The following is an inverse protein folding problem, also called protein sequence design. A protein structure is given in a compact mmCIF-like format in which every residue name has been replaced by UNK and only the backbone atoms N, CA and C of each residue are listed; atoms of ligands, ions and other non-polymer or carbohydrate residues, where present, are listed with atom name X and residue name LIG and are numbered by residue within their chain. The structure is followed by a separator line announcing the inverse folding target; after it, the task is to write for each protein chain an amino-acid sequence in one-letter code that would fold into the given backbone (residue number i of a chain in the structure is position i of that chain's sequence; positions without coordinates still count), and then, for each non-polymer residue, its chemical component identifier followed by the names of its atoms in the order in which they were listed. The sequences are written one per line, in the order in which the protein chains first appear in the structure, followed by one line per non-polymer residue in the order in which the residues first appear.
data_IF_888887903516
#
_entry.id   IF_888887903516
#
_cell.length_a   1.000
_cell.length_b   1.000
_cell.length_c   1.000
_cell.angle_alpha   90.00
_cell.angle_beta   90.00
_cell.angle_gamma   90.00
#
_symmetry.space_group_name_H-M   'P 1'
#
loop_
_entity.id
_entity.type
_entity.pdbx_description
1 polymer ?
#
# COMPACT_ATOMS: atom_id res chain seq x y z
N UNK A 1 -8.70 5.83 -14.54
CA UNK A 1 -9.16 6.67 -15.42
C UNK A 1 -9.40 7.70 -14.42
N UNK A 2 -9.04 8.81 -14.38
CA UNK A 2 -9.22 10.27 -13.23
C UNK A 2 -10.79 10.32 -13.81
N UNK A 3 -12.02 9.87 -13.74
CA UNK A 3 -13.27 10.09 -14.06
C UNK A 3 -13.92 9.00 -13.18
N UNK A 4 -14.44 9.50 -12.04
CA UNK A 4 -15.38 8.82 -10.90
C UNK A 4 -16.59 8.47 -11.83
N UNK A 5 -16.86 7.63 -11.65
CA UNK A 5 -18.86 6.84 -12.22
C UNK A 5 -19.21 7.79 -10.95
N UNK A 6 -19.90 8.47 -11.24
CA UNK A 6 -20.98 8.89 -10.36
C UNK A 6 -21.96 7.69 -10.18
N UNK A 7 -22.65 7.14 -8.89
CA UNK A 7 -23.76 6.01 -9.29
C UNK A 7 -24.71 6.44 -8.03
N UNK A 8 -25.97 6.70 -8.28
CA UNK A 8 -26.85 6.84 -7.49
C UNK A 8 -27.48 5.75 -6.90
N UNK A 9 -27.80 6.13 -5.36
CA UNK A 9 -28.46 4.93 -5.27
C UNK A 9 -29.40 5.07 -3.84
N UNK A 10 -30.99 4.70 -3.87
CA UNK A 10 -31.78 4.87 -3.08
C UNK A 10 -31.03 4.83 -1.59
N UNK A 11 -31.34 5.52 -0.56
CA UNK A 11 -31.68 5.22 0.92
C UNK A 11 -33.13 4.42 0.80
N UNK A 12 -32.88 3.67 1.81
CA UNK A 12 -34.13 2.74 2.64
C UNK A 12 -34.66 3.51 3.74
N UNK A 13 -35.79 2.77 4.12
CA UNK A 13 -36.79 3.77 5.05
C UNK A 13 -36.07 4.03 5.99
N UNK A 14 -35.28 3.61 6.55
CA UNK A 14 -34.56 3.99 7.63
C UNK A 14 -33.24 4.99 7.50
N UNK A 15 -32.41 5.22 5.94
CA UNK A 15 -31.55 5.83 5.50
C UNK A 15 -30.46 4.90 5.47
N UNK A 16 -30.30 4.17 5.36
CA UNK A 16 -29.62 3.14 5.42
C UNK A 16 -29.25 3.05 3.66
N UNK A 17 -28.05 2.85 2.87
CA UNK A 17 -27.71 2.23 2.01
C UNK A 17 -26.72 1.43 1.10
N UNK A 18 -26.62 0.78 0.20
CA UNK A 18 -25.33 -0.27 0.07
C UNK A 18 -24.84 -0.13 -1.30
N UNK A 19 -23.69 -0.02 -1.73
CA UNK A 19 -23.49 -0.31 -3.25
C UNK A 19 -22.62 -1.39 -3.10
N UNK A 20 -23.11 -2.66 -4.03
CA UNK A 20 -22.45 -3.56 -4.63
C UNK A 20 -22.03 -3.54 -5.90
N UNK A 21 -20.46 -3.26 -5.69
CA UNK A 21 -19.48 -3.32 -7.07
C UNK A 21 -18.90 -4.27 -7.67
N UNK A 22 -18.22 -4.67 -8.94
CA UNK A 22 -18.46 -5.71 -9.05
C UNK A 22 -16.33 -5.20 -9.45
N UNK A 23 -16.66 -3.80 -9.49
CA UNK A 23 -15.14 -3.44 -10.01
C UNK A 23 -14.05 -2.85 -8.70
N UNK A 24 -13.26 -3.55 -8.63
CA UNK A 24 -11.58 -3.68 -7.33
C UNK A 24 -11.56 -1.80 -7.43
N UNK A 25 -12.45 -2.06 -6.01
CA UNK A 25 -11.71 -0.61 -5.49
C UNK A 25 -9.99 -0.56 -5.70
N UNK A 26 -9.80 0.38 -5.51
CA UNK A 26 -8.10 0.65 -5.90
C UNK A 26 -7.59 1.30 -4.97
N UNK A 27 -6.67 1.01 -4.43
CA UNK A 27 -5.60 0.81 -2.79
C UNK A 27 -5.42 2.41 -3.34
N UNK A 28 -5.77 3.37 -1.84
CA UNK A 28 -5.73 4.94 -1.95
C UNK A 28 -6.21 5.59 -3.15
N UNK A 29 -7.46 4.89 -3.60
CA UNK A 29 -8.41 5.74 -4.28
C UNK A 29 -9.57 6.13 -3.13
N UNK A 30 -9.79 7.71 -3.47
CA UNK A 30 -10.70 8.19 -2.61
C UNK A 30 -11.74 7.94 -3.39
N UNK A 31 -13.08 7.72 -2.46
CA UNK A 31 -14.55 7.43 -2.63
C UNK A 31 -15.36 9.19 -1.74
N UNK A 32 -16.08 9.72 -2.55
CA UNK A 32 -16.61 10.60 -2.41
C UNK A 32 -18.25 10.60 -2.42
N UNK A 33 -19.44 10.66 -0.99
CA UNK A 33 -20.70 10.81 -1.02
C UNK A 33 -20.82 12.00 -0.39
N UNK A 34 -22.26 12.04 -1.06
CA UNK A 34 -23.28 13.17 -1.07
C UNK A 34 -24.55 12.84 -1.04
N UNK A 35 -25.51 13.07 0.14
CA UNK A 35 -27.35 13.09 -0.25
C UNK A 35 -27.82 14.22 -1.26
N UNK A 36 -29.22 13.59 -1.73
CA UNK A 36 -29.84 14.61 -1.99
C UNK A 36 -30.86 14.60 -1.91
N UNK A 37 -32.06 15.26 -1.40
CA UNK A 37 -33.43 15.25 -1.00
C UNK A 37 -34.31 15.48 -2.38
N UNK A 38 -35.29 15.15 -2.48
CA UNK A 38 -36.26 15.29 -3.47
C UNK A 38 -36.63 16.89 -3.83
N UNK A 39 -36.34 17.72 -3.21
CA UNK A 39 -36.48 19.05 -3.52
C UNK A 39 -35.50 19.48 -4.27
N UNK A 40 -34.38 18.96 -4.13
CA UNK A 40 -32.88 18.94 -4.75
C UNK A 40 -32.04 19.78 -3.97
N UNK A 41 -31.56 19.71 -2.82
CA UNK A 41 -30.80 20.26 -1.64
C UNK A 41 -30.05 19.07 -1.52
N UNK A 42 -28.75 19.32 -1.56
CA UNK A 42 -27.24 18.42 -2.14
C UNK A 42 -26.86 18.71 -0.30
N UNK A 43 -26.37 17.29 0.18
CA UNK A 43 -25.66 17.50 1.36
C UNK A 43 -23.98 18.04 1.62
N UNK A 44 -23.22 18.18 2.66
CA UNK A 44 -21.62 18.37 1.84
C UNK A 44 -21.32 16.76 1.64
N UNK A 45 -20.38 16.75 1.17
CA UNK A 45 -19.29 15.80 0.77
C UNK A 45 -18.66 15.02 2.26
N UNK A 46 -18.99 13.72 2.53
CA UNK A 46 -18.12 12.75 3.15
C UNK A 46 -16.78 12.12 1.94
N UNK A 47 -15.65 12.27 2.34
CA UNK A 47 -14.83 11.90 1.53
C UNK A 47 -13.90 10.44 2.34
N UNK A 48 -13.63 9.14 2.04
CA UNK A 48 -13.26 8.21 2.25
C UNK A 48 -11.68 7.79 1.36
N UNK A 49 -10.96 6.98 2.04
CA UNK A 49 -9.79 6.57 1.42
C UNK A 49 -10.24 5.41 0.94
N UNK A 50 -9.64 4.20 0.51
CA UNK A 50 -9.97 2.85 0.09
C UNK A 50 -8.63 2.30 0.77
N UNK A 51 -8.50 1.60 2.43
CA UNK A 51 -7.11 1.38 3.16
C UNK A 51 -6.27 0.33 2.01
N UNK A 52 -5.41 0.27 2.04
CA UNK A 52 -4.45 -0.62 1.62
C UNK A 52 -4.29 -1.94 2.73
N UNK A 53 -4.56 -2.83 2.23
CA UNK A 53 -4.44 -4.10 2.67
C UNK A 53 -3.84 -5.18 1.98
N UNK A 54 -3.31 -4.71 1.11
CA UNK A 54 -2.17 -5.84 0.41
C UNK A 54 -0.70 -6.08 0.98
N UNK A 55 -0.43 -7.08 1.57
CA UNK A 55 1.33 -6.95 2.09
C UNK A 55 1.91 -6.95 0.79
N UNK A 56 3.00 -6.30 1.19
CA UNK A 56 4.35 -6.26 -0.11
C UNK A 56 4.59 -8.00 -0.29
N UNK A 57 5.31 -8.33 -1.28
CA UNK A 57 5.55 -9.49 -1.50
C UNK A 57 7.06 -9.52 -0.60
N UNK A 58 6.89 -10.75 -0.31
CA UNK A 58 8.63 -11.46 0.43
C UNK A 58 9.76 -10.59 -0.11
N UNK A 59 10.99 -10.07 0.32
CA UNK A 59 11.79 -9.90 -0.33
C UNK A 59 12.49 -11.64 -0.74
N UNK A 60 13.72 -11.39 -1.70
CA UNK A 60 14.46 -12.21 -2.50
C UNK A 60 15.79 -11.83 -1.93
N UNK A 61 16.55 -13.19 -1.62
CA UNK A 61 17.87 -13.17 -1.30
C UNK A 61 18.22 -13.69 -2.63
N UNK A 62 19.92 -13.24 -2.64
CA UNK A 62 21.15 -13.85 -3.58
C UNK A 62 21.40 -14.67 -3.14
N UNK A 63 21.83 -16.37 -4.07
CA UNK A 63 22.64 -17.30 -3.18
C UNK A 63 24.12 -16.46 -2.22
N UNK A 64 24.07 -17.19 -1.28
CA UNK A 64 25.41 -17.09 -0.42
C UNK A 64 26.22 -17.98 -0.37
N UNK A 65 27.64 -17.65 -0.15
CA UNK A 65 28.52 -18.62 0.13
C UNK A 65 28.98 -18.48 1.49
N UNK A 66 29.72 -18.80 2.24
CA UNK A 66 30.50 -18.76 3.29
C UNK A 66 31.32 -17.61 3.80
N UNK A 67 32.06 -17.35 2.47
CA UNK A 67 33.38 -16.41 2.58
C UNK A 67 32.76 -15.02 2.38
N UNK A 68 31.26 -14.74 1.81
CA UNK A 68 30.92 -13.80 1.65
C UNK A 68 30.29 -12.81 2.47
N UNK A 69 30.40 -11.31 1.83
CA UNK A 69 30.28 -10.52 3.10
C UNK A 69 29.55 -9.45 2.90
N UNK A 70 28.54 -9.81 1.72
CA UNK A 70 27.19 -8.72 1.04
C UNK A 70 26.49 -9.57 0.83
N UNK A 71 25.37 -9.14 1.40
CA UNK A 71 24.08 -9.82 0.98
C UNK A 71 23.42 -8.60 0.12
N UNK A 72 22.51 -9.44 -0.76
CA UNK A 72 21.94 -8.39 -2.14
C UNK A 72 20.58 -9.50 -2.20
N UNK A 73 19.71 -8.99 -3.11
CA UNK A 73 18.72 -9.45 -3.38
C UNK A 73 17.55 -8.30 -4.32
N UNK A 74 16.40 -8.52 -4.06
CA UNK A 74 15.27 -7.64 -4.63
C UNK A 74 13.87 -7.73 -3.42
N UNK A 75 13.13 -6.67 -3.49
CA UNK A 75 11.91 -6.21 -2.94
C UNK A 75 10.92 -5.59 -3.74
N UNK A 76 9.73 -4.89 -3.39
CA UNK A 76 9.05 -3.79 -3.73
C UNK A 76 10.20 -2.88 -3.60
N UNK A 77 10.31 -1.87 -4.88
CA UNK A 77 10.71 -0.96 -5.37
C UNK A 77 10.69 0.61 -4.24
N UNK A 78 11.64 0.99 -3.75
CA UNK A 78 11.56 2.16 -2.88
C UNK A 78 11.22 1.86 -1.12
N UNK A 79 11.02 0.39 -0.96
CA UNK A 79 10.30 -0.18 0.23
C UNK A 79 11.51 -0.26 1.42
N UNK A 80 10.97 -0.57 2.54
CA UNK A 80 12.33 -1.17 3.65
C UNK A 80 12.16 -2.72 3.77
N UNK A 81 13.28 -3.31 4.01
CA UNK A 81 13.26 -4.41 4.56
C UNK A 81 14.11 -4.84 5.50
N UNK A 82 13.94 -5.59 6.77
CA UNK A 82 14.60 -5.84 7.76
C UNK A 82 15.08 -7.50 7.57
N UNK A 83 16.86 -7.08 8.06
CA UNK A 83 17.27 -7.85 7.92
C UNK A 83 17.90 -8.66 9.30
N UNK A 84 17.31 -9.50 10.10
CA UNK A 84 18.31 -10.37 11.01
C UNK A 84 19.46 -11.14 11.04
N UNK A 85 20.28 -10.77 11.36
CA UNK A 85 21.88 -11.50 10.86
C UNK A 85 22.21 -12.10 12.68
N UNK A 86 21.97 -12.89 13.14
CA UNK A 86 22.17 -13.50 14.24
C UNK A 86 21.17 -12.50 15.39
N UNK A 87 22.07 -12.19 16.38
CA UNK A 87 21.44 -10.86 17.68
C UNK A 87 21.73 -9.68 16.74
N UNK A 88 21.68 -8.95 15.37
CA UNK A 88 22.15 -8.06 14.53
C UNK A 88 20.45 -8.16 13.82
N UNK A 89 19.81 -6.42 14.02
CA UNK A 89 18.68 -6.12 12.83
C UNK A 89 19.26 -5.05 12.20
N UNK A 90 19.39 -5.35 10.82
CA UNK A 90 19.16 -3.92 10.45
C UNK A 90 17.96 -3.83 9.38
N UNK A 91 17.75 -2.60 8.90
CA UNK A 91 17.30 -2.31 8.33
C UNK A 91 17.82 -1.63 7.03
N UNK A 92 17.35 -1.75 5.37
CA UNK A 92 18.14 -1.34 4.35
C UNK A 92 16.94 -1.07 3.46
N UNK A 93 17.34 -0.28 2.50
CA UNK A 93 16.16 0.43 1.25
C UNK A 93 15.85 -0.27 0.20
N UNK A 94 15.01 -0.63 -0.47
CA UNK A 94 15.34 -1.14 -1.93
C UNK A 94 15.15 0.29 -2.75
N UNK A 95 15.82 0.42 -3.64
CA UNK A 95 16.18 1.16 -4.65
C UNK A 95 15.20 1.17 -5.40
N UNK A 96 15.21 2.46 -6.52
CA UNK A 96 14.02 2.34 -7.62
C UNK A 96 13.79 1.26 -8.87
N UNK A 97 14.72 0.28 -8.59
CA UNK A 97 14.52 -0.88 -9.12
C UNK A 97 14.29 -2.02 -8.87
N UNK A 98 13.66 -1.96 -7.64
CA UNK A 98 13.86 -3.04 -6.58
C UNK A 98 14.66 -3.47 -5.98
N UNK A 99 16.46 -3.20 -6.32
CA UNK A 99 17.34 -4.23 -5.90
C UNK A 99 18.04 -3.48 -4.22
N UNK A 100 18.19 -4.51 -3.71
CA UNK A 100 18.72 -3.86 -1.71
C UNK A 100 20.33 -4.32 -1.95
N UNK A 101 21.15 -3.87 -1.02
CA UNK A 101 22.33 -4.47 -1.09
C UNK A 101 23.20 -4.13 0.68
N UNK A 102 23.68 -5.00 1.45
CA UNK A 102 24.11 -4.78 2.81
C UNK A 102 25.31 -5.25 3.03
N UNK A 103 26.50 -4.66 3.06
CA UNK A 103 27.48 -4.86 3.70
C UNK A 103 27.80 -5.07 4.66
N UNK A 104 28.50 -6.00 5.13
CA UNK A 104 28.54 -6.22 6.73
C UNK A 104 29.07 -5.34 7.66
N UNK A 105 30.50 -4.75 6.82
CA UNK A 105 31.72 -3.97 7.64
C UNK A 105 31.34 -2.44 7.57
N UNK A 106 30.77 -2.53 5.97
CA UNK A 106 30.32 -0.74 5.91
C UNK A 106 29.39 0.00 7.23
N UNK A 107 28.87 -0.81 7.51
CA UNK A 107 27.53 -0.19 8.45
C UNK A 107 27.40 -0.39 10.08
N UNK A 108 29.06 -0.38 10.67
CA UNK A 108 29.35 0.12 11.42
C UNK A 108 30.22 0.88 12.09
N UNK A 109 30.10 2.10 11.53
CA UNK A 109 30.80 3.32 11.82
C UNK A 109 29.46 4.72 11.72
N UNK A 110 28.51 4.24 12.57
CA UNK A 110 27.68 5.51 13.56
C UNK A 110 28.17 5.56 14.76
#
# INVERSE_FOLDING_TARGET
MPGGTIVEVETDNNGNWKLETNDKLSNGSTIEAAAKDLAGNVSEKVSIIVKDTIPPAPPTVNPLKSTDTELSGTAEPNSKITIKLNDRIVTVETNAAGQWKYIYWMNTHN
#
